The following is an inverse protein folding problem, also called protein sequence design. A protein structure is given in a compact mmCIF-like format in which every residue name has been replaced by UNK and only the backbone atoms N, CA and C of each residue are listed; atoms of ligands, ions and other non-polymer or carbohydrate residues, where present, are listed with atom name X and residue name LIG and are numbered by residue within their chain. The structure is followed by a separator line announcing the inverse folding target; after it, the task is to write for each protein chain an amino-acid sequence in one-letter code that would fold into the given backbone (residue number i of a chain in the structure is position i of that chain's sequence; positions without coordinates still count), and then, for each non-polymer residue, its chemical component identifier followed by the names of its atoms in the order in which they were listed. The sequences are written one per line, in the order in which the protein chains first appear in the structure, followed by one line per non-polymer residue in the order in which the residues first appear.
data_IF_702388825471
#
_entry.id   IF_702388825471
#
_cell.length_a   1.000
_cell.length_b   1.000
_cell.length_c   1.000
_cell.angle_alpha   90.00
_cell.angle_beta   90.00
_cell.angle_gamma   90.00
#
_symmetry.space_group_name_H-M   'P 1'
#
loop_
_entity.id
_entity.type
_entity.pdbx_description
1 polymer ?
#
# COMPACT_ATOMS: atom_id res chain seq x y z
N UNK A 1 -4.70 6.65 20.74
CA UNK A 1 -3.41 6.00 19.76
C UNK A 1 -3.44 5.26 18.84
N UNK A 2 -3.64 5.56 17.27
CA UNK A 2 -3.98 4.70 16.17
C UNK A 2 -2.35 4.55 15.15
N UNK A 3 -2.92 3.61 14.59
CA UNK A 3 -1.70 3.33 13.70
C UNK A 3 -1.04 4.05 13.01
N UNK A 4 0.08 4.17 13.04
CA UNK A 4 0.82 5.21 12.12
C UNK A 4 0.69 4.38 10.49
N UNK A 5 0.86 3.74 10.31
CA UNK A 5 0.72 2.91 8.58
C UNK A 5 0.12 2.02 8.81
N UNK A 6 -1.21 1.71 7.81
CA UNK A 6 -1.98 0.95 7.38
C UNK A 6 -1.90 0.02 6.27
N UNK A 7 -1.33 -1.38 6.15
CA UNK A 7 -1.43 -1.72 5.37
C UNK A 7 -2.72 -2.70 4.92
N UNK A 8 -2.85 -2.72 3.41
CA UNK A 8 -4.26 -3.48 3.26
C UNK A 8 -3.55 -4.36 2.13
N UNK A 9 -3.75 -5.92 2.68
CA UNK A 9 -3.58 -6.80 1.82
C UNK A 9 -4.66 -8.17 2.04
N UNK A 10 -5.53 -7.56 1.39
CA UNK A 10 -7.03 -8.29 0.77
C UNK A 10 -7.11 -8.59 -0.58
N UNK A 11 -8.12 -9.83 -0.91
CA UNK A 11 -8.32 -9.64 -2.71
C UNK A 11 -9.18 -8.21 -2.86
N UNK A 12 -8.43 -7.82 -3.69
CA UNK A 12 -9.22 -6.59 -4.84
C UNK A 12 -10.31 -6.17 -4.71
N UNK A 13 -11.32 -7.28 -4.71
CA UNK A 13 -12.52 -7.44 -5.00
C UNK A 13 -13.14 -7.52 -3.76
N UNK A 14 -12.79 -7.38 -2.73
CA UNK A 14 -13.22 -7.01 -0.87
C UNK A 14 -13.01 -5.53 -1.02
N UNK A 15 -12.05 -4.97 -1.38
CA UNK A 15 -11.18 -3.75 -0.59
C UNK A 15 -12.47 -2.66 -0.49
N UNK A 16 -13.25 -1.83 -1.28
CA UNK A 16 -13.81 -1.54 -0.93
C UNK A 16 -15.24 -1.31 -0.21
N UNK A 17 -15.80 -2.50 -0.37
CA UNK A 17 -16.85 -2.90 1.32
C UNK A 17 -16.23 -2.92 2.56
N UNK A 18 -15.06 -3.46 2.16
CA UNK A 18 -13.94 -3.65 3.77
C UNK A 18 -13.51 -1.98 4.15
N UNK A 19 -13.03 -1.33 3.27
CA UNK A 19 -12.56 0.28 3.97
C UNK A 19 -14.16 1.18 4.25
N UNK A 20 -15.04 0.65 3.53
CA UNK A 20 -16.26 1.27 3.70
C UNK A 20 -16.56 1.58 5.60
N UNK A 21 -16.24 0.11 5.65
CA UNK A 21 -16.74 -0.50 6.90
C UNK A 21 -15.81 0.30 8.26
N UNK A 22 -13.45 0.13 7.78
CA UNK A 22 -12.71 0.02 8.54
C UNK A 22 -12.79 1.64 8.63
N UNK A 23 -12.70 3.19 7.46
CA UNK A 23 -12.22 3.86 7.60
C UNK A 23 -12.73 5.11 8.58
N UNK A 24 -13.53 4.84 9.21
CA UNK A 24 -14.38 5.42 10.72
C UNK A 24 -13.36 5.29 11.59
N UNK A 25 -12.42 4.09 11.46
CA UNK A 25 -11.62 3.96 12.41
C UNK A 25 -10.24 4.19 12.28
N UNK A 26 -9.57 5.03 10.95
CA UNK A 26 -8.38 5.58 11.22
C UNK A 26 -7.62 6.67 11.06
N UNK A 27 -6.31 6.94 11.66
CA UNK A 27 -5.86 8.19 12.20
C UNK A 27 -5.62 8.75 11.02
N UNK A 28 -5.90 10.37 11.16
CA UNK A 28 -6.14 11.54 10.64
C UNK A 28 -4.82 11.83 10.22
N UNK A 29 -3.93 11.09 10.57
CA UNK A 29 -2.48 11.27 9.56
C UNK A 29 -1.62 10.06 9.24
N UNK A 30 -2.61 8.70 9.33
CA UNK A 30 -2.22 7.06 9.41
C UNK A 30 -1.75 7.26 7.44
N UNK A 31 -0.47 6.62 7.57
CA UNK A 31 -0.08 6.44 5.33
C UNK A 31 -1.37 4.85 5.44
N UNK A 32 -1.87 5.07 4.21
CA UNK A 32 -2.55 3.88 3.78
C UNK A 32 -1.44 3.55 2.76
N UNK A 33 -1.89 1.73 2.82
CA UNK A 33 -0.55 1.58 2.08
C UNK A 33 -1.31 -0.03 1.21
N UNK A 34 -1.06 0.27 -0.32
CA UNK A 34 -2.06 -0.97 -0.75
C UNK A 34 -0.61 -1.81 -1.45
N UNK A 35 -0.94 -3.08 -1.34
CA UNK A 35 -0.11 -4.16 -1.72
C UNK A 35 -0.54 -4.98 -2.82
N UNK A 36 -2.07 -4.45 -2.45
CA UNK A 36 -3.06 -5.26 -3.86
C UNK A 36 -2.64 -4.72 -5.31
N UNK A 37 -3.10 -6.14 -5.77
CA UNK A 37 -2.47 -6.01 -7.55
C UNK A 37 -3.93 -6.56 -8.16
N UNK A 38 -4.27 -5.52 -9.28
CA UNK A 38 -5.47 -5.35 -9.87
C UNK A 38 -6.31 -4.02 -10.03
N UNK A 39 -7.53 -3.71 -10.85
CA UNK A 39 -8.41 -3.04 -10.92
C UNK A 39 -9.43 -3.55 -10.05
N UNK A 40 -10.27 -2.58 -9.29
CA UNK A 40 -11.74 -2.96 -9.21
C UNK A 40 -12.57 -3.04 -10.57
N UNK A 41 -13.28 -4.26 -10.24
CA UNK A 41 -14.43 -4.68 -11.73
C UNK A 41 -15.16 -3.44 -11.53
N UNK A 42 -15.64 -2.87 -12.82
CA UNK A 42 -16.93 -1.86 -12.82
C UNK A 42 -16.06 -0.56 -13.03
N UNK A 43 -15.82 -0.26 -12.06
CA UNK A 43 -15.01 0.94 -12.30
C UNK A 43 -13.87 1.19 -12.63
N UNK A 44 -12.42 0.11 -12.88
CA UNK A 44 -11.71 0.08 -13.34
C UNK A 44 -10.59 0.82 -12.53
N UNK A 45 -10.81 1.45 -10.96
CA UNK A 45 -10.18 1.92 -10.11
C UNK A 45 -8.71 1.19 -9.59
N UNK A 46 -7.72 1.56 -9.92
CA UNK A 46 -6.89 0.90 -9.21
C UNK A 46 -6.88 0.96 -7.85
N UNK A 47 -6.72 0.35 -6.95
CA UNK A 47 -6.73 -0.08 -5.82
C UNK A 47 -6.23 1.08 -4.87
N UNK A 48 -5.09 1.77 -4.88
CA UNK A 48 -4.48 3.26 -4.32
C UNK A 48 -6.07 4.25 -4.83
N UNK A 49 -6.35 4.53 -5.91
CA UNK A 49 -7.90 5.44 -6.38
C UNK A 49 -9.14 4.74 -5.58
N UNK A 50 -9.34 3.54 -5.33
CA UNK A 50 -10.33 3.03 -4.14
C UNK A 50 -10.05 3.32 -2.95
N UNK A 51 -8.76 3.32 -2.64
CA UNK A 51 -8.14 3.96 -1.17
C UNK A 51 -8.49 5.65 -1.32
N UNK A 52 -8.29 6.13 -2.03
CA UNK A 52 -8.52 7.39 -1.95
C UNK A 52 -10.01 8.00 -2.06
N UNK A 53 -11.16 7.36 -2.81
CA UNK A 53 -11.85 7.57 -2.82
C UNK A 53 -13.06 7.06 -2.09
N UNK A 54 -12.75 6.07 -0.79
CA UNK A 54 -13.60 5.44 0.06
C UNK A 54 -13.03 6.25 1.14
N UNK A 55 -11.58 6.68 1.55
CA UNK A 55 -11.03 7.17 2.59
C UNK A 55 -11.08 8.70 2.89
N UNK A 56 -11.26 9.34 1.50
CA UNK A 56 -11.18 10.44 1.34
C UNK A 56 -9.69 11.13 1.44
N UNK A 57 -8.52 10.37 1.66
CA UNK A 57 -7.12 11.02 2.24
C UNK A 57 -6.63 11.33 1.09
N UNK A 58 -5.75 12.33 1.48
CA UNK A 58 -4.85 12.81 0.24
C UNK A 58 -4.13 11.43 -0.59
N UNK A 59 -3.66 12.14 -1.69
CA UNK A 59 -3.14 10.98 -2.54
C UNK A 59 -1.29 10.44 -2.18
N UNK A 60 -1.02 12.06 -1.15
CA UNK A 60 0.58 12.00 -0.60
C UNK A 60 0.66 11.31 0.65
N UNK A 61 -0.34 10.42 1.24
CA UNK A 61 -0.54 9.62 2.14
C UNK A 61 -0.87 8.45 1.95
N UNK A 62 -1.17 8.06 0.24
CA UNK A 62 -1.72 6.77 -0.01
C UNK A 62 -0.16 6.19 -1.01
N UNK A 63 0.27 5.18 -0.03
CA UNK A 63 1.13 4.50 -0.73
C UNK A 63 1.10 3.08 -1.38
N UNK A 64 1.77 2.45 -2.43
CA UNK A 64 1.80 1.40 -2.99
C UNK A 64 2.83 0.62 -2.87
N UNK A 65 3.12 -0.28 -2.91
CA UNK A 65 3.78 -1.42 -2.61
C UNK A 65 4.09 -2.76 -3.59
N UNK A 66 4.41 -2.90 -4.79
CA UNK A 66 4.38 -3.71 -5.80
C UNK A 66 6.15 -4.60 -5.71
N UNK A 67 5.81 -5.21 -6.77
CA UNK A 67 7.10 -6.22 -7.25
C UNK A 67 6.74 -7.42 -7.19
N UNK A 68 7.97 -8.34 -7.73
CA UNK A 68 7.94 -9.59 -7.60
C UNK A 68 8.07 -10.39 -5.88
N UNK A 69 7.29 -10.38 -4.90
CA UNK A 69 6.95 -10.29 -3.97
C UNK A 69 6.33 -11.50 -3.37
N UNK A 70 6.61 -12.79 -3.70
CA UNK A 70 6.15 -14.35 -3.79
C UNK A 70 6.49 -13.86 -2.39
N UNK A 71 5.24 -14.19 -1.54
CA UNK A 71 4.73 -14.49 0.09
C UNK A 71 5.53 -15.40 0.53
N UNK A 72 5.29 -17.06 -0.01
CA UNK A 72 6.15 -18.29 0.37
C UNK A 72 7.74 -17.75 0.35
N UNK A 73 8.42 -17.41 -0.54
CA UNK A 73 9.68 -17.22 -0.51
C UNK A 73 9.95 -16.19 0.20
N UNK A 74 9.46 -14.75 0.21
CA UNK A 74 9.67 -13.64 1.31
C UNK A 74 9.67 -14.28 2.99
N UNK A 75 8.55 -15.30 3.07
CA UNK A 75 8.95 -15.79 4.34
C UNK A 75 9.74 -16.69 4.17
N UNK A 76 10.31 -17.37 3.42
CA UNK A 76 11.62 -18.41 3.41
C UNK A 76 13.09 -17.71 3.54
N UNK A 77 12.84 -16.19 3.56
CA UNK A 77 14.02 -15.55 3.50
C UNK A 77 14.42 -15.33 2.30
N UNK A 78 14.09 -15.71 1.11
CA UNK A 78 14.75 -15.77 0.16
C UNK A 78 14.61 -14.18 -0.77
N UNK A 79 15.88 -13.74 -0.81
CA UNK A 79 16.31 -12.80 -1.63
C UNK A 79 15.10 -12.07 -2.81
N UNK A 80 14.57 -10.79 -2.25
CA UNK A 80 13.18 -10.33 -3.19
C UNK A 80 13.53 -8.45 -2.73
N UNK A 81 12.60 -8.10 -4.29
CA UNK A 81 13.02 -6.50 -4.51
C UNK A 81 11.23 -6.10 -4.40
N UNK A 82 11.29 -4.99 -4.03
CA UNK A 82 9.95 -4.32 -4.28
C UNK A 82 10.38 -2.72 -4.43
N UNK A 83 9.19 -2.13 -5.04
CA UNK A 83 8.79 -0.62 -5.32
C UNK A 83 7.88 -0.29 -4.33
N UNK A 84 8.15 0.49 -3.26
CA UNK A 84 7.32 1.85 -2.85
C UNK A 84 7.23 2.65 -3.47
N UNK A 85 5.88 2.89 -4.09
CA UNK A 85 5.29 4.42 -4.26
C UNK A 85 4.94 5.08 -3.66
N UNK A 86 4.97 6.35 -4.01
CA UNK A 86 4.11 6.95 -2.98
C UNK A 86 4.00 8.61 -3.79
N UNK A 87 3.27 9.57 -3.83
CA UNK A 87 3.16 11.41 -4.10
C UNK A 87 4.45 11.67 -3.46
N UNK A 88 4.45 11.87 -2.26
CA UNK A 88 5.20 12.33 -1.33
C UNK A 88 6.06 11.36 -1.11
N UNK A 89 7.62 11.71 -1.62
CA UNK A 89 8.93 11.02 -1.09
C UNK A 89 8.84 10.60 0.25
N UNK A 90 8.84 11.01 1.04
CA UNK A 90 8.89 10.92 2.33
C UNK A 90 8.01 10.15 3.24
N UNK A 91 7.23 9.79 2.56
CA UNK A 91 6.09 9.13 2.93
C UNK A 91 6.48 7.37 2.34
N UNK A 92 7.03 7.35 0.91
CA UNK A 92 7.66 6.19 0.40
C UNK A 92 9.05 5.69 1.45
N UNK A 93 9.67 6.74 1.70
CA UNK A 93 10.81 6.27 2.72
C UNK A 93 10.59 6.06 3.77
N UNK A 94 9.10 6.27 4.44
CA UNK A 94 9.24 5.80 5.60
C UNK A 94 8.57 4.12 5.58
N UNK A 95 7.97 3.82 4.82
CA UNK A 95 7.65 2.50 4.31
C UNK A 95 8.51 1.37 4.24
N UNK A 96 9.65 2.19 2.98
CA UNK A 96 10.85 1.56 2.84
C UNK A 96 11.54 1.21 3.87
N UNK A 97 12.00 1.85 5.22
CA UNK A 97 12.71 2.15 6.20
C UNK A 97 11.80 0.88 7.03
N UNK A 98 10.79 0.91 7.20
CA UNK A 98 9.63 0.04 7.92
C UNK A 98 9.71 -1.24 7.32
N UNK A 99 10.03 -1.71 6.31
CA UNK A 99 9.84 -2.79 5.41
C UNK A 99 11.30 -3.27 5.33
N UNK A 100 12.53 -2.69 5.33
CA UNK A 100 13.70 -2.54 4.92
C UNK A 100 14.40 -4.35 5.45
N UNK A 101 15.00 -4.96 5.12
CA UNK A 101 15.35 -6.01 5.97
C UNK A 101 16.94 -6.84 4.83
N UNK A 102 17.61 -7.87 5.53
CA UNK A 102 18.92 -7.85 4.70
C UNK A 102 18.04 -8.75 3.30
N UNK A 103 16.95 -9.89 3.16
CA UNK A 103 16.57 -10.30 2.35
C UNK A 103 15.10 -9.57 1.76
N UNK A 104 14.69 -8.69 1.77
CA UNK A 104 13.84 -7.32 1.38
C UNK A 104 14.25 -6.80 1.32
N UNK A 105 14.42 -5.87 0.07
CA UNK A 105 14.96 -4.66 -0.19
C UNK A 105 13.93 -3.59 -1.45
N UNK A 106 13.46 -3.08 -0.52
CA UNK A 106 12.29 -1.87 -1.32
C UNK A 106 13.08 -0.87 -1.36
N UNK A 107 12.86 -0.53 -3.07
CA UNK A 107 13.46 1.00 -3.35
C UNK A 107 11.91 2.37 -3.34
N UNK A 108 12.30 2.74 -3.61
CA UNK A 108 11.11 4.02 -3.66
C UNK A 108 11.17 4.80 -4.64
N UNK A 109 9.91 4.83 -5.16
CA UNK A 109 9.64 5.98 -6.63
C UNK A 109 8.29 6.85 -6.08
N UNK A 110 7.96 8.22 -6.64
CA UNK A 110 7.46 8.75 -6.70
C UNK A 110 6.12 8.71 -7.98
N UNK A 111 6.39 7.39 -8.60
CA UNK A 111 5.64 7.40 -10.07
C UNK A 111 4.55 6.35 -8.91
N UNK A 112 3.14 6.65 -8.86
CA UNK A 112 2.07 5.23 -8.14
C UNK A 112 1.64 4.80 -9.48
N UNK A 113 1.48 5.07 -10.64
CA UNK A 113 0.88 4.66 -11.46
C UNK A 113 1.53 3.25 -12.13
N UNK A 114 2.94 3.85 -12.56
CA UNK A 114 3.63 2.27 -13.00
C UNK A 114 4.55 2.88 -14.32
#
# INVERSE_FOLDING_TARGET
DGAEHIFFVVPSQTLRENLTAWAPSFGRESVLVSLMKGVELGSTMRMSEVIEDVTKAPQERVAVVTGPNLAGEIAARQPAAAVVACRDESVARRIQHACLTPYFRPYTNTDVVG
#
